data_IF_612840268685
#
_entry.id   IF_612840268685
#
_cell.length_a   1.000
_cell.length_b   1.000
_cell.length_c   1.000
_cell.angle_alpha   90.00
_cell.angle_beta   90.00
_cell.angle_gamma   90.00
#
_symmetry.space_group_name_H-M   'P 1'
#
loop_
_entity.id
_entity.type
_entity.pdbx_description
1 polymer ?
#
# COMPACT_ATOMS: atom_id res chain seq x y z
N UNK A 1 2.14 26.44 15.24
CA UNK A 1 1.80 25.93 13.83
C UNK A 1 2.76 24.50 13.33
N UNK A 2 2.40 23.09 13.56
CA UNK A 2 3.11 22.23 13.93
C UNK A 2 3.52 21.87 12.40
N UNK A 3 4.65 22.30 11.30
CA UNK A 3 4.56 21.83 10.31
C UNK A 3 5.44 20.46 10.20
N UNK A 4 3.75 19.25 10.23
CA UNK A 4 4.14 17.78 9.84
C UNK A 4 3.49 17.33 8.72
N UNK A 5 2.27 18.19 8.36
CA UNK A 5 1.67 17.78 7.05
C UNK A 5 2.25 17.68 5.55
N UNK A 6 3.31 17.32 5.24
CA UNK A 6 3.54 16.95 4.03
C UNK A 6 3.15 15.99 3.52
N UNK A 7 2.23 16.63 2.79
CA UNK A 7 1.20 15.85 1.66
C UNK A 7 2.00 14.45 0.66
N UNK A 8 1.37 13.39 0.55
CA UNK A 8 1.99 12.63 -0.26
C UNK A 8 2.57 13.32 -1.55
N UNK A 9 3.27 12.86 -1.98
CA UNK A 9 4.03 13.28 -3.71
C UNK A 9 3.03 12.55 -4.19
N UNK A 10 1.98 11.49 -4.44
CA UNK A 10 0.81 11.78 -5.56
C UNK A 10 -0.60 11.50 -4.83
N UNK A 11 -1.54 11.92 -5.75
CA UNK A 11 -2.59 12.00 -5.58
C UNK A 11 -3.22 10.55 -5.36
N UNK A 12 -2.77 9.88 -6.46
CA UNK A 12 -3.76 8.59 -6.48
C UNK A 12 -2.59 7.41 -6.57
N UNK A 13 -2.29 6.60 -5.75
CA UNK A 13 -1.56 5.52 -4.65
C UNK A 13 -1.31 4.64 -5.75
N UNK A 14 -0.19 4.26 -6.19
CA UNK A 14 0.46 2.93 -7.00
C UNK A 14 -0.96 1.73 -6.34
N UNK A 15 -1.56 1.15 -7.27
CA UNK A 15 -2.59 0.08 -7.31
C UNK A 15 -1.90 -1.39 -7.91
N UNK A 16 -1.99 -2.19 -7.09
CA UNK A 16 -1.59 -3.44 -7.57
C UNK A 16 -2.77 -4.41 -7.45
N UNK A 17 -2.70 -5.45 -8.70
CA UNK A 17 -3.46 -6.37 -9.03
C UNK A 17 -2.84 -7.69 -9.57
N UNK A 18 -3.01 -8.65 -9.21
CA UNK A 18 -3.39 -10.09 -10.01
C UNK A 18 -2.95 -9.93 -11.43
N UNK A 19 -2.08 -10.06 -11.82
CA UNK A 19 -1.27 -10.24 -13.38
C UNK A 19 -2.29 -10.71 -14.23
N UNK A 20 -3.09 -11.16 -15.36
CA UNK A 20 -3.94 -11.51 -16.03
C UNK A 20 -2.80 -12.59 -16.92
N UNK A 21 -1.67 -12.52 -17.08
CA UNK A 21 -0.74 -13.01 -18.01
C UNK A 21 1.07 -12.68 -17.64
N UNK A 22 1.89 -13.60 -18.25
CA UNK A 22 3.29 -13.12 -17.98
C UNK A 22 3.82 -12.59 -18.90
N UNK A 23 3.65 -12.45 -19.77
CA UNK A 23 3.90 -12.09 -21.47
C UNK A 23 3.91 -10.28 -21.28
N UNK A 24 2.72 -10.24 -21.08
CA UNK A 24 2.12 -8.41 -21.15
C UNK A 24 1.89 -7.24 -20.09
N UNK A 25 1.29 -8.41 -18.69
CA UNK A 25 0.43 -7.52 -17.44
C UNK A 25 1.67 -8.11 -15.86
N UNK A 26 2.42 -9.13 -16.38
CA UNK A 26 3.56 -9.27 -15.19
C UNK A 26 4.46 -8.37 -15.05
N UNK A 27 4.03 -7.53 -13.97
CA UNK A 27 4.81 -6.19 -13.52
C UNK A 27 6.60 -6.88 -13.65
N UNK A 28 6.42 -7.76 -12.79
CA UNK A 28 7.94 -8.43 -12.81
C UNK A 28 8.92 -9.26 -13.65
N UNK A 29 8.01 -9.33 -14.74
CA UNK A 29 8.36 -10.39 -16.22
C UNK A 29 8.75 -9.32 -17.37
N UNK A 30 8.28 -7.86 -16.93
CA UNK A 30 7.99 -6.81 -18.10
C UNK A 30 9.15 -6.12 -17.66
N UNK A 31 10.31 -6.07 -16.79
CA UNK A 31 11.23 -5.66 -16.18
C UNK A 31 12.51 -6.48 -16.69
N UNK A 32 13.41 -5.86 -17.67
CA UNK A 32 14.40 -6.48 -18.06
C UNK A 32 15.67 -6.15 -17.07
N UNK A 33 15.99 -7.01 -16.04
CA UNK A 33 17.01 -6.64 -14.83
C UNK A 33 18.65 -7.82 -15.59
N UNK A 34 18.49 -7.61 -16.72
CA UNK A 34 20.07 -8.29 -17.51
C UNK A 34 21.02 -7.45 -16.92
N UNK A 35 21.80 -7.77 -16.41
CA UNK A 35 23.14 -6.97 -16.36
C UNK A 35 22.78 -5.56 -15.26
N UNK A 36 22.27 -5.72 -14.26
CA UNK A 36 22.02 -4.43 -13.45
C UNK A 36 22.65 -4.93 -12.59
N UNK A 37 23.31 -3.39 -12.26
CA UNK A 37 24.33 -3.05 -11.31
C UNK A 37 24.44 -1.63 -10.34
N UNK A 38 24.59 -1.16 -9.52
CA UNK A 38 24.57 -0.82 -8.19
C UNK A 38 24.23 1.04 -9.37
N UNK A 39 25.28 1.35 -10.18
CA UNK A 39 25.22 2.25 -10.96
C UNK A 39 24.12 2.37 -12.05
N UNK A 40 23.80 1.23 -12.31
CA UNK A 40 22.42 1.10 -13.01
C UNK A 40 21.04 1.57 -13.04
N UNK A 41 21.12 1.04 -11.53
CA UNK A 41 19.78 1.35 -11.12
C UNK A 41 18.77 2.82 -11.36
N UNK A 42 19.60 4.04 -11.27
CA UNK A 42 18.73 4.85 -12.02
C UNK A 42 17.50 4.87 -13.39
N UNK A 43 18.72 4.56 -14.46
CA UNK A 43 18.02 3.79 -15.94
C UNK A 43 17.27 2.87 -15.62
N UNK A 44 16.90 2.41 -14.49
CA UNK A 44 15.84 1.44 -14.09
C UNK A 44 14.22 1.71 -14.70
N UNK A 45 13.84 1.41 -15.63
CA UNK A 45 12.15 2.28 -15.67
C UNK A 45 11.10 0.98 -15.53
N UNK A 46 10.40 0.98 -14.26
CA UNK A 46 9.38 0.52 -14.41
C UNK A 46 8.47 0.48 -15.30
N UNK A 47 7.77 -0.40 -16.01
CA UNK A 47 6.67 0.00 -16.63
C UNK A 47 5.34 0.04 -16.05
N UNK A 48 4.06 1.12 -16.56
CA UNK A 48 2.84 0.81 -16.23
C UNK A 48 1.90 -0.05 -16.68
N UNK A 49 1.45 -0.82 -15.91
CA UNK A 49 0.79 -2.35 -16.46
C UNK A 49 -0.45 -2.42 -15.85
N UNK A 50 -1.28 -3.22 -16.25
CA UNK A 50 -2.30 -3.23 -15.66
C UNK A 50 -2.51 -3.88 -14.12
N UNK A 51 -1.79 -4.92 -14.13
CA UNK A 51 -0.93 -5.88 -12.77
C UNK A 51 -0.60 -4.43 -11.60
N UNK A 52 -0.03 -3.51 -12.19
CA UNK A 52 0.81 -2.21 -11.02
C UNK A 52 0.93 -1.23 -12.22
N UNK A 53 -0.26 -0.31 -11.79
CA UNK A 53 -0.32 0.91 -12.29
C UNK A 53 0.24 1.96 -11.37
N UNK A 54 1.05 2.74 -11.61
CA UNK A 54 1.83 3.72 -11.24
C UNK A 54 1.30 4.96 -10.33
N UNK A 55 1.56 5.47 -9.26
CA UNK A 55 1.15 6.65 -8.33
C UNK A 55 0.67 7.99 -9.57
N UNK A 56 -0.49 8.59 -9.12
CA UNK A 56 -0.29 9.64 -10.19
C UNK A 56 -0.28 10.87 -9.08
N UNK A 57 0.47 11.60 -9.63
CA UNK A 57 1.40 12.76 -9.47
C UNK A 57 -0.66 13.73 -8.72
N UNK A 58 -0.36 14.79 -8.05
CA UNK A 58 -1.72 15.66 -8.24
C UNK A 58 -1.43 16.64 -8.80
N UNK A 59 -2.91 17.24 -9.18
CA UNK A 59 -3.06 17.92 -10.17
C UNK A 59 -4.63 18.40 -9.99
N UNK A 60 -4.83 19.74 -10.79
CA UNK A 60 -6.28 19.88 -10.60
C UNK A 60 -7.01 18.84 -10.29
N UNK A 61 -6.74 18.13 -11.53
CA UNK A 61 -7.84 17.31 -11.11
C UNK A 61 -8.27 16.13 -10.09
N UNK A 62 -6.91 16.10 -9.19
CA UNK A 62 -6.55 15.31 -8.07
C UNK A 62 -5.72 16.02 -6.92
N UNK A 63 -6.61 16.96 -6.45
CA UNK A 63 -6.06 18.12 -5.51
C UNK A 63 -5.65 17.25 -4.49
N UNK A 64 -4.49 17.52 -3.51
CA UNK A 64 -4.42 17.13 -2.04
C UNK A 64 -4.90 17.35 -1.34
N UNK A 65 -5.92 15.91 -0.92
CA UNK A 65 -6.49 15.87 0.58
C UNK A 65 -6.21 16.69 1.50
N UNK A 66 -7.23 17.94 2.01
CA UNK A 66 -7.18 18.34 3.05
C UNK A 66 -7.87 17.82 3.94
N UNK A 67 -7.22 17.68 5.09
CA UNK A 67 -7.93 16.92 6.77
C UNK A 67 -8.60 17.83 6.80
N UNK A 68 -10.36 16.81 7.23
CA UNK A 68 -11.36 18.21 7.92
C UNK A 68 -11.83 17.71 9.66
N UNK A 69 -10.70 17.17 10.34
CA UNK A 69 -10.82 16.69 11.58
C UNK A 69 -11.39 15.24 11.50
N UNK A 70 -11.19 14.38 12.59
CA UNK A 70 -11.48 13.15 12.20
C UNK A 70 -12.40 13.47 13.32
N UNK A 71 -13.68 12.48 12.83
CA UNK A 71 -15.07 11.96 13.43
C UNK A 71 -14.67 12.20 15.02
N UNK A 72 -16.26 12.73 15.55
CA UNK A 72 -16.24 12.78 17.19
C UNK A 72 -16.18 11.51 17.74
N UNK A 73 -15.75 10.48 17.83
CA UNK A 73 -15.76 8.81 18.51
C UNK A 73 -15.97 9.28 19.71
N UNK A 74 -17.27 9.37 20.39
CA UNK A 74 -17.66 9.37 21.60
C UNK A 74 -16.90 7.83 22.68
N UNK A 75 -16.97 8.14 23.97
CA UNK A 75 -15.57 7.40 24.63
C UNK A 75 -16.34 5.93 24.74
N UNK A 76 -17.90 6.16 24.78
CA UNK A 76 -18.06 4.50 24.31
C UNK A 76 -18.08 3.95 23.13
N UNK A 77 -17.95 4.60 22.00
CA UNK A 77 -17.43 4.09 20.62
C UNK A 77 -15.99 3.44 20.45
N UNK A 78 -15.03 4.19 21.32
CA UNK A 78 -14.14 4.50 21.46
C UNK A 78 -13.43 3.01 22.50
N UNK A 79 -14.24 2.59 23.09
CA UNK A 79 -14.41 1.53 24.12
C UNK A 79 -14.60 0.24 23.58
N UNK A 80 -15.33 0.25 22.35
CA UNK A 80 -16.53 -0.50 21.60
C UNK A 80 -15.08 -1.16 20.41
N UNK A 81 -14.46 0.24 20.02
CA UNK A 81 -13.04 0.06 18.40
C UNK A 81 -11.97 -0.98 19.26
N UNK A 82 -11.63 -0.25 20.67
CA UNK A 82 -10.73 -0.94 21.56
C UNK A 82 -10.70 -2.21 21.82
N UNK A 83 -12.30 -2.79 22.19
CA UNK A 83 -12.55 -4.38 22.65
C UNK A 83 -12.63 -5.04 21.44
N UNK A 84 -13.27 -4.18 19.95
CA UNK A 84 -12.84 -4.89 18.91
C UNK A 84 -11.60 -5.29 18.18
N UNK A 85 -10.96 -4.53 18.49
CA UNK A 85 -9.35 -4.73 17.97
C UNK A 85 -8.62 -5.48 18.97
N UNK A 86 -8.51 -5.70 20.13
CA UNK A 86 -8.30 -6.54 20.70
C UNK A 86 -8.88 -7.91 21.13
N UNK A 87 -10.24 -7.92 20.68
CA UNK A 87 -11.04 -9.10 20.16
C UNK A 87 -10.16 -10.15 18.88
N UNK A 88 -10.40 -8.88 18.41
CA UNK A 88 -9.94 -9.65 16.74
C UNK A 88 -7.82 -9.91 16.85
N UNK A 89 -7.46 -9.24 17.44
CA UNK A 89 -5.80 -9.34 18.04
C UNK A 89 -5.92 -10.95 18.73
N UNK A 90 -6.90 -11.01 20.11
CA UNK A 90 -7.01 -12.65 20.57
C UNK A 90 -7.44 -13.60 19.45
N UNK A 91 -8.39 -13.15 18.84
CA UNK A 91 -9.14 -14.50 17.96
C UNK A 91 -7.79 -14.90 16.88
N UNK A 92 -6.96 -13.79 16.15
CA UNK A 92 -5.60 -13.67 15.44
C UNK A 92 -4.65 -14.43 15.93
N UNK A 93 -4.58 -14.16 17.48
CA UNK A 93 -3.48 -14.85 18.43
C UNK A 93 -3.79 -16.93 18.21
N UNK A 94 -5.53 -17.07 18.70
CA UNK A 94 -5.59 -17.62 18.86
C UNK A 94 -5.37 -18.92 17.24
N UNK A 95 -6.27 -18.22 16.64
CA UNK A 95 -5.95 -19.07 14.66
C UNK A 95 -4.58 -19.34 14.21
N UNK A 96 -3.31 -18.91 15.04
CA UNK A 96 -1.40 -18.60 14.73
C UNK A 96 -1.08 -19.94 15.62
N UNK A 97 -2.00 -20.94 16.35
CA UNK A 97 -1.56 -21.93 17.12
C UNK A 97 -1.43 -23.56 16.18
N UNK A 98 -1.53 -23.36 14.61
CA UNK A 98 -1.56 -24.59 14.00
C UNK A 98 -1.09 -24.23 12.90
N UNK A 99 -0.01 -24.39 12.91
CA UNK A 99 1.33 -24.45 11.42
C UNK A 99 2.07 -25.89 11.58
N UNK A 100 2.10 -26.55 10.73
CA UNK A 100 2.75 -27.84 10.87
C UNK A 100 4.29 -27.91 10.79
N UNK A 101 5.46 -28.36 11.87
CA UNK A 101 6.59 -28.11 11.57
C UNK A 101 6.92 -29.24 10.12
N UNK A 102 7.77 -28.44 9.36
CA UNK A 102 8.11 -28.75 8.04
C UNK A 102 9.41 -29.57 8.52
N UNK A 103 9.47 -30.83 8.13
CA UNK A 103 10.88 -32.04 8.35
C UNK A 103 11.50 -31.08 7.16
#
# INVERSE_FOLDING_TARGET
MDKWQESLNFGIPMVWKEPTNHVTDCYFCAIDLSGMNRKKRDSLKYPDVQSARRPVAHSEEIPVPIFEELPNISDEDASVLKNLKKKKWFLKMILHIHFPKRN
#
